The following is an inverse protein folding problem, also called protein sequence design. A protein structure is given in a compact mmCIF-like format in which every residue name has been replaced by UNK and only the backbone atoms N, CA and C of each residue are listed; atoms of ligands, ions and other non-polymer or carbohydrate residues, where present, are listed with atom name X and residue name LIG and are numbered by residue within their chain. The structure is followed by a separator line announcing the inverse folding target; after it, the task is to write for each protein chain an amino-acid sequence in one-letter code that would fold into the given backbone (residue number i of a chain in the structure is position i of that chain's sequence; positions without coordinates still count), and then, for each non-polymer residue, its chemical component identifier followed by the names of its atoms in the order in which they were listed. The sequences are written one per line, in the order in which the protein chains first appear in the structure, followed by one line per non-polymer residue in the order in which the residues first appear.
data_IF_213581871300
#
_entry.id   IF_213581871300
#
_cell.length_a   1.000
_cell.length_b   1.000
_cell.length_c   1.000
_cell.angle_alpha   90.00
_cell.angle_beta   90.00
_cell.angle_gamma   90.00
#
_symmetry.space_group_name_H-M   'P 1'
#
loop_
_entity.id
_entity.type
_entity.pdbx_description
1 polymer ?
#
# COMPACT_ATOMS: atom_id res chain seq x y z
N UNK A 1 -27.52 -3.66 -12.35
CA UNK A 1 -28.17 -4.50 -10.78
C UNK A 1 -29.29 -4.43 -10.32
N UNK A 2 -30.27 -3.68 -10.06
CA UNK A 2 -31.64 -3.55 -9.80
C UNK A 2 -32.19 -2.93 -10.85
N UNK A 3 -32.03 -2.27 -11.53
CA UNK A 3 -32.90 -1.74 -13.16
C UNK A 3 -32.58 -3.12 -14.21
N UNK A 4 -32.03 -3.97 -13.69
CA UNK A 4 -31.95 -5.42 -14.41
C UNK A 4 -32.49 -6.38 -14.06
N UNK A 5 -32.95 -6.21 -12.63
CA UNK A 5 -33.73 -7.52 -11.43
C UNK A 5 -33.47 -8.48 -10.67
N UNK A 6 -32.06 -7.63 -11.19
CA UNK A 6 -31.47 -8.86 -9.98
C UNK A 6 -30.90 -8.38 -8.88
N UNK A 7 -31.19 -9.06 -8.05
CA UNK A 7 -31.14 -8.74 -6.20
C UNK A 7 -29.64 -8.64 -5.66
N UNK A 8 -29.42 -7.80 -4.44
CA UNK A 8 -28.06 -7.82 -4.11
C UNK A 8 -28.12 -9.29 -3.15
N UNK A 9 -26.87 -9.83 -2.95
CA UNK A 9 -26.36 -10.82 -2.15
C UNK A 9 -25.48 -10.47 -1.34
N UNK A 10 -25.06 -11.45 -0.36
CA UNK A 10 -23.84 -11.17 0.66
C UNK A 10 -22.90 -10.78 0.19
N UNK A 11 -22.45 -11.44 -1.03
CA UNK A 11 -20.92 -10.85 -1.60
C UNK A 11 -21.15 -9.21 -2.70
N UNK A 12 -22.11 -9.45 -2.84
CA UNK A 12 -22.46 -7.83 -3.58
C UNK A 12 -22.10 -6.52 -2.51
N UNK A 13 -22.94 -6.86 -0.92
CA UNK A 13 -22.61 -6.18 -0.03
C UNK A 13 -21.04 -5.69 0.47
N UNK A 14 -20.55 -7.11 0.25
CA UNK A 14 -18.65 -7.04 0.65
C UNK A 14 -18.03 -5.92 -0.22
N UNK A 15 -18.64 -6.16 -1.53
CA UNK A 15 -18.30 -5.25 -2.53
C UNK A 15 -18.57 -3.74 -2.63
N UNK A 16 -19.55 -3.25 -2.31
CA UNK A 16 -20.51 -2.63 -1.94
C UNK A 16 -19.98 -1.79 -0.97
N UNK A 17 -19.67 -2.14 0.12
CA UNK A 17 -18.79 -1.36 1.64
C UNK A 17 -17.57 -1.68 1.01
N UNK A 18 -16.48 -2.23 0.87
CA UNK A 18 -15.66 -2.08 -0.13
C UNK A 18 -14.93 -0.93 -0.29
N UNK A 19 -15.89 -0.47 -1.87
CA UNK A 19 -15.52 0.70 -2.53
C UNK A 19 -15.52 1.60 -1.79
N UNK A 20 -16.87 1.62 -0.82
CA UNK A 20 -17.19 2.65 -0.21
C UNK A 20 -15.83 3.43 1.03
N UNK A 21 -14.87 2.09 1.71
CA UNK A 21 -13.96 2.17 2.08
C UNK A 21 -12.52 2.69 0.98
N UNK A 22 -12.56 2.10 0.14
CA UNK A 22 -11.68 3.21 -1.06
C UNK A 22 -12.25 4.52 -1.45
N UNK A 23 -13.44 4.89 -1.31
CA UNK A 23 -13.44 6.25 -1.54
C UNK A 23 -13.85 7.34 -0.57
N UNK A 24 -13.64 6.92 0.68
CA UNK A 24 -14.38 7.66 2.04
C UNK A 24 -15.49 7.73 2.24
N UNK A 25 -16.54 6.89 1.74
CA UNK A 25 -17.71 7.52 1.82
C UNK A 25 -18.15 6.79 3.08
N UNK A 26 -18.45 7.75 3.81
CA UNK A 26 -18.68 6.97 5.11
C UNK A 26 -20.27 6.43 5.64
N UNK A 27 -21.27 7.23 4.77
CA UNK A 27 -22.45 7.60 5.35
C UNK A 27 -23.07 6.73 3.87
N UNK A 28 -22.29 6.65 2.96
CA UNK A 28 -22.69 5.79 2.13
C UNK A 28 -22.62 3.89 2.29
N UNK A 29 -21.45 3.82 3.26
CA UNK A 29 -21.52 2.73 3.28
C UNK A 29 -22.09 2.36 4.73
N UNK A 30 -22.46 2.79 5.65
CA UNK A 30 -23.82 2.93 6.54
C UNK A 30 -24.84 2.81 5.99
N UNK A 31 -25.19 3.45 4.88
CA UNK A 31 -27.19 2.53 3.92
C UNK A 31 -26.59 1.59 3.83
N UNK A 32 -25.61 1.22 2.80
CA UNK A 32 -25.66 -0.37 2.92
C UNK A 32 -25.35 -0.98 3.71
N UNK A 33 -24.53 -1.35 4.69
CA UNK A 33 -24.48 -1.62 5.91
C UNK A 33 -25.87 -2.03 6.81
N UNK A 34 -26.48 -0.77 6.98
CA UNK A 34 -27.62 -1.13 7.58
C UNK A 34 -28.54 -1.62 6.72
N UNK A 35 -28.74 -1.43 5.24
CA UNK A 35 -29.71 -2.21 4.14
C UNK A 35 -29.61 -3.37 4.25
N UNK A 36 -28.56 -4.14 4.41
CA UNK A 36 -28.61 -5.48 4.33
C UNK A 36 -29.84 -6.40 5.33
N UNK A 37 -29.63 -5.60 6.44
CA UNK A 37 -30.68 -6.42 7.55
C UNK A 37 -31.98 -5.81 6.82
N UNK A 38 -32.31 -4.43 7.10
CA UNK A 38 -33.48 -3.82 7.05
C UNK A 38 -33.81 -4.04 5.69
N UNK A 39 -33.66 -4.03 4.46
CA UNK A 39 -34.12 -3.89 3.80
C UNK A 39 -33.98 -5.70 2.75
N UNK A 40 -32.83 -6.09 3.05
CA UNK A 40 -32.51 -7.25 2.08
C UNK A 40 -32.18 -8.55 3.08
N UNK A 41 -32.57 -8.91 4.12
CA UNK A 41 -33.10 -9.76 5.40
C UNK A 41 -31.34 -10.59 5.10
N UNK A 42 -30.19 -10.00 4.78
CA UNK A 42 -29.23 -10.38 4.97
C UNK A 42 -28.75 -10.21 6.21
N UNK A 43 -28.23 -10.86 6.95
CA UNK A 43 -27.27 -10.84 8.04
C UNK A 43 -25.80 -10.72 7.61
N UNK A 44 -25.40 -9.42 8.26
CA UNK A 44 -23.65 -9.15 8.20
C UNK A 44 -23.04 -10.05 8.97
N UNK A 45 -22.29 -10.46 8.34
CA UNK A 45 -20.88 -11.37 8.89
C UNK A 45 -19.37 -10.75 8.49
N UNK A 46 -18.58 -11.54 9.15
CA UNK A 46 -17.35 -11.13 9.20
C UNK A 46 -16.54 -9.99 8.50
N UNK A 47 -16.56 -10.87 7.34
CA UNK A 47 -16.49 -9.46 6.00
C UNK A 47 -16.51 -8.00 5.53
N UNK A 48 -18.63 -7.83 5.95
CA UNK A 48 -18.66 -6.75 6.03
C UNK A 48 -18.50 -5.93 7.47
N UNK A 49 -18.07 -6.46 8.24
CA UNK A 49 -17.60 -5.51 9.95
C UNK A 49 -16.22 -5.31 9.59
N UNK A 50 -15.25 -6.44 8.71
CA UNK A 50 -13.88 -5.79 8.15
C UNK A 50 -13.90 -4.93 7.29
N UNK A 51 -14.73 -4.79 6.33
CA UNK A 51 -14.95 -4.18 5.55
C UNK A 51 -15.11 -2.21 6.22
N UNK A 52 -16.17 -2.27 7.11
CA UNK A 52 -17.12 -1.45 8.18
C UNK A 52 -15.70 -0.85 8.94
N UNK A 53 -15.09 -1.54 9.51
CA UNK A 53 -13.56 -1.48 10.28
C UNK A 53 -12.84 -0.70 9.25
N UNK A 54 -12.23 -0.89 8.01
CA UNK A 54 -11.73 -0.50 7.21
C UNK A 54 -11.76 1.03 7.21
N UNK A 55 -13.18 1.11 6.32
CA UNK A 55 -14.25 2.44 5.89
C UNK A 55 -13.74 3.63 7.30
N UNK A 56 -14.21 3.08 8.83
CA UNK A 56 -14.20 3.70 9.22
C UNK A 56 -12.44 4.75 10.04
N UNK A 57 -12.00 3.40 10.06
CA UNK A 57 -10.52 3.74 10.08
C UNK A 57 -9.63 4.38 9.68
N UNK A 58 -9.90 4.29 8.07
CA UNK A 58 -9.49 5.61 7.19
C UNK A 58 -9.46 6.89 7.41
N UNK A 59 -11.25 6.59 7.45
CA UNK A 59 -11.82 8.28 8.21
C UNK A 59 -11.28 8.75 9.47
N UNK A 60 -10.73 8.09 10.08
CA UNK A 60 -10.60 8.64 11.35
C UNK A 60 -11.38 8.35 12.49
N UNK A 61 -12.26 7.66 12.40
CA UNK A 61 -13.62 7.41 13.23
C UNK A 61 -13.03 6.21 14.08
N UNK A 62 -12.05 6.37 14.68
CA UNK A 62 -11.87 5.15 15.27
C UNK A 62 -12.06 4.07 16.03
N UNK A 63 -12.59 5.32 17.13
CA UNK A 63 -13.81 4.87 18.36
C UNK A 63 -14.83 4.32 17.89
N UNK A 64 -15.35 4.66 16.66
CA UNK A 64 -16.68 3.85 16.07
C UNK A 64 -15.93 2.50 15.34
N UNK A 65 -15.18 2.39 14.94
CA UNK A 65 -14.89 1.33 14.63
C UNK A 65 -14.78 0.57 15.92
N UNK A 66 -14.42 0.43 16.85
CA UNK A 66 -14.08 -0.18 17.93
C UNK A 66 -15.04 -0.73 18.54
N UNK A 67 -16.08 0.48 18.57
CA UNK A 67 -17.95 0.27 18.74
C UNK A 67 -17.93 -0.62 18.27
N UNK A 68 -18.20 -0.78 16.78
CA UNK A 68 -18.68 -1.47 15.96
C UNK A 68 -18.18 -2.97 16.01
N UNK A 69 -17.03 -3.35 16.37
CA UNK A 69 -16.23 -4.39 16.38
C UNK A 69 -16.80 -5.01 18.17
N UNK A 70 -17.51 -4.65 18.98
CA UNK A 70 -18.34 -4.46 20.42
C UNK A 70 -19.58 -5.23 19.76
N UNK A 71 -20.23 -4.59 18.71
CA UNK A 71 -21.62 -5.18 18.48
C UNK A 71 -21.35 -6.18 17.59
N UNK A 72 -20.50 -6.96 17.32
CA UNK A 72 -20.19 -8.11 16.55
C UNK A 72 -20.41 -9.47 17.32
N UNK A 73 -21.22 -10.18 16.85
CA UNK A 73 -21.96 -11.41 16.84
C UNK A 73 -20.31 -12.22 17.06
N UNK A 74 -19.95 -12.67 17.93
CA UNK A 74 -17.92 -13.83 17.91
C UNK A 74 -17.30 -12.15 18.09
N UNK A 75 -15.58 -13.07 17.85
CA UNK A 75 -14.57 -12.32 18.23
C UNK A 75 -14.04 -11.78 17.00
N UNK A 76 -13.53 -10.27 16.92
CA UNK A 76 -12.96 -9.88 15.45
C UNK A 76 -11.71 -10.42 15.18
N UNK A 77 -11.96 -10.70 14.25
CA UNK A 77 -10.53 -11.74 13.56
C UNK A 77 -9.31 -11.31 13.41
N UNK A 78 -8.56 -11.42 12.65
CA UNK A 78 -6.61 -10.88 12.35
C UNK A 78 -7.04 -9.81 11.02
N UNK A 79 -8.26 -9.61 10.10
CA UNK A 79 -8.31 -8.81 9.05
C UNK A 79 -8.91 -7.15 10.19
N UNK A 80 -9.66 -7.47 10.61
CA UNK A 80 -10.16 -6.42 11.60
C UNK A 80 -9.17 -5.44 12.21
N UNK A 81 -8.34 -6.29 13.78
CA UNK A 81 -7.39 -6.09 14.62
C UNK A 81 -5.97 -5.25 13.44
N UNK A 82 -5.96 -5.47 12.31
CA UNK A 82 -4.99 -4.85 11.15
C UNK A 82 -5.43 -3.98 10.70
N UNK A 83 -6.56 -3.86 10.50
CA UNK A 83 -7.17 -2.60 9.90
C UNK A 83 -7.51 -1.20 11.14
N UNK A 84 -7.69 -1.75 12.16
CA UNK A 84 -8.00 -0.89 13.68
C UNK A 84 -6.14 -0.59 13.58
N UNK A 85 -5.20 -1.37 13.44
CA UNK A 85 -3.68 -0.50 13.59
C UNK A 85 -3.29 -0.35 12.91
N UNK A 86 -3.86 -0.23 11.51
CA UNK A 86 -3.06 0.56 10.54
C UNK A 86 -3.96 2.06 10.82
N UNK A 87 -5.20 2.03 11.24
CA UNK A 87 -5.94 3.21 11.71
C UNK A 87 -4.70 3.91 12.93
N UNK A 88 -4.28 3.36 13.72
CA UNK A 88 -3.85 3.77 14.94
C UNK A 88 -3.11 4.81 14.36
N UNK A 89 -1.57 4.27 13.32
CA UNK A 89 -0.68 4.63 13.28
C UNK A 89 -0.69 5.88 12.41
N UNK A 90 -1.95 6.48 11.48
CA UNK A 90 -2.48 7.60 11.09
C UNK A 90 -2.94 8.69 12.35
N UNK A 91 -3.81 8.59 13.09
CA UNK A 91 -4.50 8.73 14.28
C UNK A 91 -3.57 9.24 15.38
N UNK A 92 -2.30 8.66 15.76
CA UNK A 92 -1.19 8.65 16.15
C UNK A 92 -2.16 7.77 17.66
N UNK A 93 -2.97 7.13 17.65
CA UNK A 93 -3.68 6.59 19.00
C UNK A 93 -2.89 5.05 19.38
N UNK A 94 -1.23 5.67 20.27
CA UNK A 94 -0.62 4.18 20.21
C UNK A 94 -1.42 3.20 21.33
N UNK A 95 -1.98 3.90 22.43
CA UNK A 95 -2.48 2.80 23.54
C UNK A 95 -3.60 1.91 22.24
N UNK A 96 -4.56 2.31 21.71
CA UNK A 96 -4.96 1.45 20.89
C UNK A 96 -4.62 0.37 19.36
N UNK A 97 -2.98 0.82 19.05
CA UNK A 97 -1.93 0.12 18.22
C UNK A 97 -1.72 -0.78 19.04
N UNK A 98 -1.19 -0.50 20.48
CA UNK A 98 -0.53 -1.50 21.18
C UNK A 98 -1.56 -2.74 21.52
N UNK A 99 -2.79 -2.43 22.05
CA UNK A 99 -4.02 -3.65 22.47
C UNK A 99 -3.88 -4.32 20.70
N UNK A 100 -4.04 -3.67 19.51
CA UNK A 100 -4.59 -4.23 18.36
C UNK A 100 -3.45 -5.46 18.22
N UNK A 101 -2.02 -4.37 17.92
CA UNK A 101 -0.86 -5.87 18.12
C UNK A 101 -0.69 -6.48 18.74
N UNK A 102 -1.53 -6.38 20.22
CA UNK A 102 -1.40 -7.89 21.18
C UNK A 102 -2.35 -8.81 21.08
N UNK A 103 -3.62 -8.55 20.24
CA UNK A 103 -4.54 -9.36 19.49
C UNK A 103 -4.13 -9.79 18.64
N UNK A 104 -3.24 -9.35 17.74
CA UNK A 104 -2.67 -9.98 16.57
C UNK A 104 -1.55 -11.15 16.66
N UNK A 105 -0.56 -10.86 17.67
CA UNK A 105 0.40 -11.32 18.35
C UNK A 105 0.44 -12.68 19.02
N UNK A 106 -1.68 -12.79 19.05
CA UNK A 106 -2.10 -14.41 20.07
C UNK A 106 -2.75 -14.41 18.61
N UNK A 107 -3.17 -13.97 17.76
CA UNK A 107 -3.96 -14.23 16.48
C UNK A 107 -3.29 -15.52 15.45
N UNK A 108 -1.97 -14.58 14.82
CA UNK A 108 -1.44 -14.79 14.13
C UNK A 108 0.10 -14.15 14.34
N UNK A 109 0.70 -15.14 15.10
CA UNK A 109 1.80 -15.02 15.60
C UNK A 109 2.81 -14.99 14.38
N UNK A 110 2.72 -15.68 13.71
CA UNK A 110 3.82 -15.76 12.08
C UNK A 110 3.29 -14.78 11.38
N UNK A 111 2.47 -13.60 11.21
CA UNK A 111 2.30 -12.75 9.86
C UNK A 111 3.23 -11.82 10.74
N UNK A 112 4.28 -11.41 10.03
CA UNK A 112 4.77 -10.18 9.91
C UNK A 112 4.58 -8.73 10.19
N UNK A 113 3.27 -8.38 9.81
CA UNK A 113 2.62 -7.23 9.34
C UNK A 113 1.88 -6.80 10.47
N UNK A 114 1.57 -7.27 11.31
CA UNK A 114 1.72 -5.97 12.99
C UNK A 114 2.68 -5.87 13.72
N UNK A 115 4.05 -6.70 13.34
CA UNK A 115 5.29 -6.35 14.24
C UNK A 115 5.70 -4.99 13.36
N UNK A 116 5.85 -5.39 12.03
CA UNK A 116 5.98 -3.96 11.21
C UNK A 116 5.07 -2.70 11.39
N UNK A 117 3.65 -2.65 11.60
CA UNK A 117 3.20 -1.61 11.94
C UNK A 117 3.65 -1.02 13.14
N UNK A 118 3.43 -2.12 13.98
CA UNK A 118 3.35 -2.04 15.41
C UNK A 118 4.74 -0.77 15.73
N UNK A 119 5.87 -1.36 15.20
CA UNK A 119 7.43 -1.13 15.40
C UNK A 119 7.35 0.44 14.40
N UNK A 120 6.63 0.51 13.42
CA UNK A 120 6.65 1.61 12.62
C UNK A 120 5.68 3.16 13.65
N UNK A 121 4.29 2.56 13.93
CA UNK A 121 3.82 3.24 15.27
C UNK A 121 4.66 4.29 16.18
N UNK A 122 5.58 3.27 16.57
CA UNK A 122 6.84 3.85 17.36
C UNK A 122 7.92 4.74 17.19
N UNK A 123 8.22 3.98 15.25
CA UNK A 123 9.30 5.00 14.75
C UNK A 123 8.73 6.97 15.05
N UNK A 124 7.24 6.71 14.20
CA UNK A 124 6.84 8.19 14.72
C UNK A 124 6.44 8.56 15.73
N UNK A 125 6.87 7.83 17.09
CA UNK A 125 6.41 8.41 18.44
C UNK A 125 7.80 8.54 18.79
N UNK A 126 8.87 8.46 18.14
CA UNK A 126 10.38 8.38 18.20
C UNK A 126 10.82 7.56 19.85
N UNK A 127 9.82 6.50 19.93
CA UNK A 127 9.81 5.19 20.68
C UNK A 127 10.81 4.30 20.46
N UNK A 128 12.29 4.60 20.10
CA UNK A 128 13.14 3.52 19.49
C UNK A 128 13.68 2.68 20.57
N UNK A 129 13.40 2.74 22.15
CA UNK A 129 13.47 1.46 23.16
C UNK A 129 12.16 0.52 22.28
N UNK A 130 11.12 0.77 21.68
CA UNK A 130 10.01 -0.03 22.28
C UNK A 130 10.18 -0.47 20.37
N UNK A 131 10.82 0.38 19.37
CA UNK A 131 11.17 -0.83 18.13
C UNK A 131 11.95 -1.47 18.39
N UNK A 132 12.91 -1.56 18.82
CA UNK A 132 14.03 -2.35 18.85
C UNK A 132 13.56 -3.58 19.78
N UNK A 133 12.42 -3.54 20.67
CA UNK A 133 11.50 -4.93 21.76
C UNK A 133 11.28 -5.27 20.59
N UNK A 134 9.84 -4.73 19.74
CA UNK A 134 9.17 -5.54 18.70
C UNK A 134 9.75 -6.43 17.68
N UNK A 135 11.06 -5.57 16.82
CA UNK A 135 12.37 -6.32 16.23
C UNK A 135 12.98 -7.33 17.17
N UNK A 136 13.58 -7.65 18.19
CA UNK A 136 13.94 -8.49 18.72
C UNK A 136 12.79 -9.84 18.91
N UNK A 137 11.33 -8.89 19.48
CA UNK A 137 10.24 -10.18 19.27
C UNK A 137 9.95 -11.51 18.06
N UNK A 138 9.94 -10.09 17.10
CA UNK A 138 9.84 -10.71 15.69
C UNK A 138 10.86 -11.98 15.37
N UNK A 139 12.27 -11.50 15.70
CA UNK A 139 13.50 -12.36 15.59
C UNK A 139 13.31 -13.47 16.32
N UNK A 140 12.54 -13.57 17.25
CA UNK A 140 12.84 -14.44 18.31
C UNK A 140 12.11 -15.62 18.13
N UNK A 141 10.59 -14.85 17.45
CA UNK A 141 9.86 -16.08 16.90
C UNK A 141 10.25 -16.54 15.33
N UNK A 142 11.13 -16.07 14.81
CA UNK A 142 11.54 -16.39 13.80
C UNK A 142 10.39 -16.07 12.43
N UNK A 143 9.75 -14.88 13.10
CA UNK A 143 9.22 -14.24 11.54
C UNK A 143 9.82 -13.25 10.92
N UNK A 144 9.70 -13.91 9.58
CA UNK A 144 10.34 -12.84 8.76
C UNK A 144 9.23 -12.04 7.79
N UNK A 145 9.70 -10.48 7.73
CA UNK A 145 9.05 -10.03 7.02
C UNK A 145 9.06 -10.10 4.82
N UNK A 146 8.23 -10.23 4.30
CA UNK A 146 8.58 -10.86 2.78
C UNK A 146 8.95 -9.35 2.54
N UNK A 147 9.54 -9.38 1.14
CA UNK A 147 10.08 -8.57 0.40
C UNK A 147 9.16 -7.73 -0.39
N UNK A 148 9.40 -6.77 -0.39
CA UNK A 148 9.14 -5.85 -1.71
C UNK A 148 9.23 -6.06 -3.02
N UNK A 149 8.58 -7.06 -3.84
CA UNK A 149 8.96 -7.64 -5.51
C UNK A 149 7.87 -5.91 -6.12
N UNK A 150 8.55 -6.05 -7.62
CA UNK A 150 7.31 -5.11 -8.38
C UNK A 150 7.98 -6.20 -9.67
N UNK A 151 6.97 -6.70 -10.40
CA UNK A 151 7.31 -7.48 -11.82
C UNK A 151 6.45 -6.32 -12.97
N UNK A 152 6.71 -6.61 -14.38
CA UNK A 152 6.15 -6.01 -15.60
C UNK A 152 6.68 -6.93 -16.40
N UNK A 153 5.94 -7.47 -17.71
CA UNK A 153 6.10 -8.14 -18.94
C UNK A 153 6.69 -7.35 -20.25
N UNK A 154 8.19 -7.34 -20.62
CA UNK A 154 8.37 -6.83 -22.01
C UNK A 154 8.09 -7.39 -23.09
N UNK A 155 8.79 -7.44 -24.17
CA UNK A 155 9.05 -8.46 -25.19
C UNK A 155 8.64 -9.60 -24.61
N UNK A 156 7.84 -9.99 -24.14
CA UNK A 156 7.20 -12.01 -23.81
C UNK A 156 8.25 -11.96 -22.90
N UNK A 157 9.03 -11.77 -22.19
CA UNK A 157 9.54 -11.92 -20.49
C UNK A 157 8.98 -11.24 -19.55
N UNK A 158 9.26 -11.85 -18.30
CA UNK A 158 8.63 -11.50 -17.01
C UNK A 158 9.98 -10.75 -16.18
N UNK A 159 9.60 -9.71 -15.72
CA UNK A 159 11.00 -8.65 -15.05
C UNK A 159 10.73 -8.48 -14.17
N UNK A 160 11.44 -8.94 -12.90
CA UNK A 160 11.20 -8.69 -11.25
C UNK A 160 12.42 -7.95 -11.08
N UNK A 161 12.11 -7.44 -9.94
CA UNK A 161 12.95 -6.61 -9.44
C UNK A 161 12.93 -5.77 -7.49
N UNK A 162 13.59 -6.40 -6.85
CA UNK A 162 13.47 -5.95 -5.67
C UNK A 162 14.12 -5.02 -5.24
N UNK A 163 14.05 -4.28 -3.86
CA UNK A 163 14.91 -2.94 -3.56
C UNK A 163 16.26 -2.91 -3.20
N UNK A 164 17.24 -2.21 -4.23
CA UNK A 164 18.63 -2.30 -4.46
C UNK A 164 19.20 -3.52 -4.99
N UNK A 165 18.10 -4.46 -5.57
CA UNK A 165 18.76 -5.44 -6.27
C UNK A 165 19.59 -4.92 -7.99
N UNK A 166 20.53 -5.52 -8.00
CA UNK A 166 21.49 -5.71 -9.00
C UNK A 166 21.88 -6.57 -9.74
N UNK A 167 21.01 -8.09 -9.92
CA UNK A 167 20.86 -8.86 -10.33
C UNK A 167 20.22 -9.18 -11.86
N UNK A 168 19.87 -7.91 -12.44
CA UNK A 168 19.17 -7.65 -13.43
C UNK A 168 20.18 -6.92 -14.37
N UNK A 169 20.38 -8.13 -15.61
CA UNK A 169 21.35 -7.75 -16.68
C UNK A 169 21.42 -6.78 -17.61
N UNK A 170 20.36 -5.81 -17.39
CA UNK A 170 20.57 -4.52 -17.48
C UNK A 170 20.90 -3.41 -16.28
N UNK A 171 20.98 -3.52 -15.04
CA UNK A 171 20.82 -3.30 -13.77
C UNK A 171 21.66 -1.84 -13.93
N UNK A 172 22.77 -1.57 -14.61
CA UNK A 172 22.95 0.07 -15.07
C UNK A 172 22.75 0.95 -15.66
N UNK A 173 21.79 0.49 -16.60
CA UNK A 173 20.87 1.20 -17.66
C UNK A 173 20.21 1.67 -16.04
N UNK A 174 19.58 0.57 -16.11
CA UNK A 174 17.79 0.66 -14.86
C UNK A 174 18.40 1.68 -13.77
N UNK A 175 19.55 1.48 -13.18
CA UNK A 175 19.74 2.58 -12.30
C UNK A 175 20.10 4.15 -12.79
N UNK A 176 20.89 4.21 -13.99
CA UNK A 176 21.35 5.31 -14.38
C UNK A 176 19.68 6.10 -14.59
N UNK A 177 18.70 5.36 -15.25
CA UNK A 177 17.62 5.79 -15.82
C UNK A 177 16.73 6.23 -14.05
N UNK A 178 16.91 5.59 -13.01
CA UNK A 178 16.29 5.96 -11.90
C UNK A 178 16.89 7.60 -11.45
N UNK A 179 18.26 7.70 -11.25
CA UNK A 179 19.02 9.14 -10.89
C UNK A 179 18.11 9.93 -12.33
N UNK A 180 17.70 9.53 -13.41
CA UNK A 180 17.47 10.74 -14.73
C UNK A 180 15.90 10.89 -14.07
N UNK A 181 14.91 9.83 -13.41
CA UNK A 181 13.79 10.19 -13.32
C UNK A 181 13.77 11.11 -11.91
N UNK A 182 14.23 10.81 -10.62
CA UNK A 182 14.31 11.30 -9.51
C UNK A 182 14.95 12.82 -9.69
N UNK A 183 16.16 13.03 -10.63
CA UNK A 183 16.62 14.60 -10.92
C UNK A 183 15.44 15.44 -11.89
N UNK A 184 14.65 14.60 -12.69
CA UNK A 184 13.54 15.18 -13.36
C UNK A 184 12.28 15.67 -12.69
N UNK A 185 11.85 15.11 -11.63
CA UNK A 185 10.86 15.01 -11.27
C UNK A 185 10.80 16.33 -9.70
N UNK A 186 12.61 16.61 -9.08
CA UNK A 186 12.78 17.06 -8.41
C UNK A 186 11.96 18.56 -7.83
N UNK A 187 11.96 19.39 -8.25
CA UNK A 187 11.52 20.83 -8.15
C UNK A 187 9.63 20.47 -7.66
N UNK A 188 9.15 19.34 -8.24
CA UNK A 188 7.61 18.82 -7.63
C UNK A 188 7.67 17.84 -7.05
N UNK A 189 8.76 17.00 -6.01
CA UNK A 189 9.15 15.66 -5.44
C UNK A 189 9.73 16.31 -4.21
N UNK A 190 9.31 16.30 -2.80
CA UNK A 190 9.61 15.92 -1.83
C UNK A 190 10.05 14.66 -1.23
N UNK A 191 11.26 13.94 -1.11
CA UNK A 191 11.34 12.69 -0.39
C UNK A 191 10.21 12.45 0.85
N UNK A 192 9.47 10.98 1.18
CA UNK A 192 8.89 11.08 2.48
C UNK A 192 10.08 10.52 2.88
N UNK A 193 10.75 11.29 4.49
CA UNK A 193 12.10 10.10 4.93
C UNK A 193 11.42 9.16 6.49
N UNK A 194 10.05 9.37 6.19
CA UNK A 194 9.59 8.86 7.31
C UNK A 194 9.50 7.41 7.35
N UNK A 195 10.07 6.92 6.71
CA UNK A 195 10.03 4.98 6.44
C UNK A 195 11.66 4.57 6.38
N UNK A 196 12.44 5.65 6.08
CA UNK A 196 13.95 5.33 5.95
C UNK A 196 14.05 4.82 7.73
N UNK A 197 14.96 3.64 7.63
CA UNK A 197 14.91 2.32 9.02
C UNK A 197 16.30 3.28 9.67
N UNK A 198 17.06 3.93 9.10
CA UNK A 198 18.51 4.36 9.79
C UNK A 198 18.85 5.76 9.93
N UNK A 199 19.53 6.17 11.12
CA UNK A 199 19.98 7.22 11.08
C UNK A 199 21.00 7.56 10.35
N UNK A 200 20.49 7.71 8.97
CA UNK A 200 21.44 8.43 8.16
C UNK A 200 21.08 10.21 7.43
N UNK A 201 21.88 10.92 7.21
CA UNK A 201 21.76 12.09 6.76
C UNK A 201 20.72 12.31 5.65
N UNK A 202 20.00 13.29 5.34
CA UNK A 202 18.62 13.03 4.72
C UNK A 202 18.90 12.75 3.10
N UNK A 203 20.21 13.00 2.85
CA UNK A 203 20.61 12.20 1.53
C UNK A 203 20.79 11.18 0.95
N UNK A 204 21.52 10.71 1.84
CA UNK A 204 21.84 8.76 1.77
C UNK A 204 19.88 8.43 1.87
N UNK A 205 19.10 8.80 2.89
CA UNK A 205 17.66 8.46 2.45
C UNK A 205 16.82 8.60 1.10
N UNK A 206 17.27 9.74 0.87
CA UNK A 206 17.01 9.67 -0.53
C UNK A 206 17.11 8.69 -1.49
N UNK A 207 18.47 8.24 -1.24
CA UNK A 207 19.35 7.23 -2.62
C UNK A 207 18.65 6.17 -2.26
N UNK A 208 18.43 5.53 -0.97
CA UNK A 208 17.74 4.31 -0.37
C UNK A 208 15.99 4.26 -0.71
N UNK A 209 15.38 5.12 -0.97
CA UNK A 209 14.02 5.57 -1.32
C UNK A 209 14.07 5.65 -2.79
N UNK A 210 15.29 5.73 -3.44
CA UNK A 210 15.28 6.10 -5.33
C UNK A 210 15.41 4.43 -6.41
N UNK A 211 15.79 3.71 -5.06
CA UNK A 211 16.21 2.25 -5.73
C UNK A 211 15.08 1.02 -4.93
N UNK A 212 13.70 2.07 -4.79
CA UNK A 212 12.81 0.57 -4.45
C UNK A 212 12.32 0.33 -6.04
N UNK A 213 11.38 -0.97 -5.45
CA UNK A 213 11.15 -2.29 -6.41
C UNK A 213 10.55 -1.18 -7.72
N UNK A 214 9.43 -0.53 -7.27
CA UNK A 214 8.70 0.17 -8.69
C UNK A 214 9.45 1.08 -9.33
N UNK A 215 10.57 1.98 -8.72
CA UNK A 215 11.05 2.86 -9.57
C UNK A 215 11.59 1.93 -10.76
N UNK A 216 12.47 0.56 -10.16
CA UNK A 216 13.60 0.00 -10.27
C UNK A 216 12.26 -0.43 -12.09
N UNK A 217 11.36 -1.09 -11.97
CA UNK A 217 10.35 -1.12 -12.82
C UNK A 217 10.01 -0.62 -13.65
N UNK A 218 9.64 0.87 -13.42
CA UNK A 218 8.98 2.06 -13.80
C UNK A 218 10.37 2.37 -15.19
N UNK A 219 11.32 2.26 -14.75
CA UNK A 219 12.96 2.72 -15.24
C UNK A 219 12.58 1.59 -16.22
N UNK A 220 12.99 0.15 -15.89
CA UNK A 220 13.55 -0.31 -17.18
C UNK A 220 11.86 -0.24 -18.21
N UNK A 221 10.89 -0.19 -17.80
CA UNK A 221 10.04 -0.05 -18.92
C UNK A 221 10.03 1.17 -19.75
N UNK A 222 10.52 2.19 -19.02
CA UNK A 222 10.60 3.89 -19.91
C UNK A 222 12.08 3.57 -20.70
N UNK A 223 12.94 2.50 -20.40
CA UNK A 223 13.61 2.12 -21.38
C UNK A 223 13.86 1.14 -22.32
N UNK A 224 12.97 0.49 -22.10
CA UNK A 224 12.58 -0.57 -23.18
C UNK A 224 11.18 -0.56 -24.09
N UNK A 225 10.05 0.27 -23.34
CA UNK A 225 9.11 0.32 -23.77
C UNK A 225 9.19 1.35 -25.22
N UNK A 226 9.50 0.80 -26.66
CA UNK A 226 9.49 1.31 -27.66
C UNK A 226 8.44 2.18 -28.18
N UNK A 227 7.27 2.08 -28.18
CA UNK A 227 6.10 2.52 -28.39
C UNK A 227 5.49 4.20 -27.36
N UNK A 228 5.76 5.23 -28.38
CA UNK A 228 4.63 6.19 -27.89
C UNK A 228 3.36 5.75 -27.78
N UNK A 229 2.77 6.22 -26.66
CA UNK A 229 1.17 5.74 -26.15
C UNK A 229 1.02 4.38 -25.39
N UNK A 230 1.98 3.54 -25.70
CA UNK A 230 1.84 2.07 -24.48
C UNK A 230 1.92 2.67 -23.08
N UNK A 231 1.33 2.32 -22.44
CA UNK A 231 1.01 1.85 -20.68
C UNK A 231 2.31 0.90 -20.53
N UNK A 232 3.15 1.63 -19.40
CA UNK A 232 3.88 0.94 -18.58
C UNK A 232 2.89 0.09 -17.66
N UNK A 233 3.19 -1.01 -17.75
CA UNK A 233 1.95 -2.05 -16.80
C UNK A 233 3.33 -2.51 -15.45
N UNK A 234 3.13 -2.17 -14.38
CA UNK A 234 4.12 -2.22 -13.10
C UNK A 234 3.02 -3.59 -12.27
N UNK A 235 3.70 -4.79 -11.89
CA UNK A 235 2.74 -5.40 -10.53
C UNK A 235 3.34 -5.64 -9.27
N UNK A 236 2.91 -5.41 -8.17
CA UNK A 236 3.43 -5.43 -6.81
C UNK A 236 2.94 -5.91 -6.18
N UNK A 237 3.13 -7.73 -5.43
CA UNK A 237 2.77 -8.03 -4.43
C UNK A 237 2.07 -6.89 -2.62
N UNK A 238 3.12 -6.13 -2.62
CA UNK A 238 2.68 -5.72 -1.03
C UNK A 238 1.78 -4.34 -1.75
N UNK A 239 1.05 -3.58 -0.86
CA UNK A 239 0.84 -2.08 -1.44
C UNK A 239 1.92 -1.29 -1.67
N UNK A 240 1.87 -0.24 -2.65
CA UNK A 240 2.64 0.75 -3.15
C UNK A 240 2.98 1.12 -1.78
N UNK A 241 3.87 2.22 -1.82
CA UNK A 241 3.90 3.20 -0.32
C UNK A 241 4.13 4.73 -1.02
N UNK A 242 3.27 5.91 0.15
CA UNK A 242 2.92 7.10 -0.77
C UNK A 242 4.27 7.76 -1.18
N UNK A 243 5.70 7.44 -0.80
CA UNK A 243 6.25 7.95 -1.46
C UNK A 243 6.89 7.71 -3.16
N UNK A 244 6.49 5.94 -3.12
CA UNK A 244 6.16 5.75 -4.73
C UNK A 244 5.43 6.13 -5.38
N UNK A 245 4.13 6.26 -4.50
CA UNK A 245 3.07 6.74 -5.28
C UNK A 245 2.84 8.31 -6.02
N UNK A 246 3.82 9.33 -5.09
CA UNK A 246 3.73 10.48 -5.40
C UNK A 246 4.70 10.85 -6.31
N UNK A 247 5.82 9.81 -6.37
CA UNK A 247 7.14 9.91 -7.42
C UNK A 247 6.78 9.74 -8.63
N UNK A 248 5.78 8.37 -8.65
CA UNK A 248 5.39 7.63 -10.01
C UNK A 248 4.30 8.73 -10.73
N UNK A 249 3.28 9.11 -9.81
CA UNK A 249 2.42 10.16 -10.53
C UNK A 249 3.20 11.42 -11.23
N UNK A 250 4.71 12.00 -10.80
CA UNK A 250 5.29 12.75 -11.13
C UNK A 250 6.22 12.73 -12.45
N UNK A 251 6.31 11.30 -12.46
CA UNK A 251 7.35 10.30 -13.31
C UNK A 251 6.27 10.35 -14.46
N UNK A 252 4.79 9.86 -14.64
CA UNK A 252 4.03 10.11 -15.10
C UNK A 252 3.58 11.27 -16.14
N UNK A 253 3.80 12.23 -15.52
CA UNK A 253 3.62 13.51 -16.00
C UNK A 253 4.74 14.23 -16.80
N UNK A 254 6.08 13.73 -15.90
CA UNK A 254 7.27 14.36 -16.96
C UNK A 254 7.21 13.96 -18.31
N UNK A 255 7.81 12.71 -17.82
CA UNK A 255 7.67 11.46 -18.93
C UNK A 255 6.65 11.38 -20.31
N UNK A 256 5.38 12.06 -19.76
CA UNK A 256 4.31 11.62 -20.36
C UNK A 256 3.86 10.26 -21.10
N UNK A 257 3.77 9.41 -20.30
CA UNK A 257 3.62 8.42 -20.13
C UNK A 257 2.37 7.96 -19.06
N UNK A 258 1.55 6.84 -19.55
CA UNK A 258 0.49 6.32 -18.53
C UNK A 258 1.25 5.28 -17.71
N UNK A 259 1.37 4.92 -16.24
CA UNK A 259 1.93 4.42 -15.39
C UNK A 259 0.28 3.65 -14.75
N UNK A 260 -0.08 2.40 -15.36
CA UNK A 260 -0.51 1.74 -14.75
C UNK A 260 -0.07 0.76 -13.57
N UNK A 261 -0.01 0.71 -11.87
CA UNK A 261 0.01 0.07 -11.32
C UNK A 261 -0.89 -0.61 -10.77
N UNK A 262 -0.52 -2.16 -10.87
CA UNK A 262 -1.39 -2.81 -9.61
C UNK A 262 -0.53 -3.32 -8.43
N UNK A 263 -1.24 -2.93 -7.45
CA UNK A 263 -0.30 -3.69 -6.04
C UNK A 263 -1.00 -4.37 -5.42
N UNK A 264 -1.54 -4.88 -3.93
CA UNK A 264 -1.80 -5.49 -3.41
C UNK A 264 -3.03 -5.23 -2.93
N UNK A 265 -3.78 -3.85 -3.20
CA UNK A 265 -4.89 -3.43 -2.77
C UNK A 265 -5.62 -2.62 -3.82
N UNK A 266 -5.15 -2.18 -5.40
CA UNK A 266 -5.74 -1.73 -5.67
C UNK A 266 -4.99 -1.56 -7.12
N UNK A 267 -5.57 -0.74 -8.41
CA UNK A 267 -5.12 -0.70 -9.88
C UNK A 267 -5.08 0.87 -9.45
N UNK A 268 -3.61 1.64 -9.60
CA UNK A 268 -3.43 3.10 -9.63
C UNK A 268 -3.36 3.39 -11.11
N UNK A 269 -4.06 4.13 -11.81
CA UNK A 269 -3.91 4.88 -13.27
C UNK A 269 -2.89 6.06 -12.88
N UNK A 270 -2.12 6.08 -13.47
CA UNK A 270 -1.12 7.66 -13.13
C UNK A 270 -0.84 7.83 -14.48
N UNK A 271 -1.77 8.98 -14.55
CA UNK A 271 -1.35 10.49 -16.00
C UNK A 271 -1.69 11.96 -15.44
N UNK A 272 -0.74 12.41 -16.06
CA UNK A 272 -0.41 13.75 -15.65
C UNK A 272 -0.88 14.33 -14.41
N UNK A 273 0.28 13.65 -13.43
CA UNK A 273 0.55 14.23 -12.10
C UNK A 273 -0.50 13.67 -11.26
N UNK A 274 -1.74 12.97 -11.96
CA UNK A 274 -2.68 12.40 -10.92
C UNK A 274 -3.12 10.71 -11.44
N UNK A 275 -3.62 10.27 -9.88
CA UNK A 275 -3.88 9.19 -9.49
C UNK A 275 -5.11 8.70 -9.15
N UNK A 276 -6.12 7.68 -10.74
CA UNK A 276 -7.26 7.21 -10.33
C UNK A 276 -7.52 6.89 -8.76
N UNK A 277 -6.56 6.81 -7.67
CA UNK A 277 -7.41 6.27 -6.84
C UNK A 277 -7.66 8.22 -5.72
N UNK A 278 -7.35 9.18 -6.27
CA UNK A 278 -7.59 10.63 -5.98
C UNK A 278 -6.61 10.37 -4.54
N UNK A 279 -5.51 9.84 -4.53
CA UNK A 279 -4.42 9.82 -3.05
C UNK A 279 -5.48 9.24 -2.00
N UNK A 280 -6.82 8.77 -2.11
CA UNK A 280 -7.29 8.21 -0.74
C UNK A 280 -6.67 6.66 -0.56
N UNK A 281 -6.68 5.94 -1.30
CA UNK A 281 -6.28 5.08 -0.92
C UNK A 281 -4.79 4.65 0.21
N UNK A 282 -4.40 6.05 0.87
CA UNK A 282 -3.27 6.00 1.12
C UNK A 282 -3.25 6.96 2.36
N UNK A 283 -4.79 7.37 2.31
CA UNK A 283 -5.12 8.08 3.84
C UNK A 283 -5.09 6.84 5.21
N UNK A 284 -5.35 5.70 5.24
CA UNK A 284 -4.68 5.23 6.25
C UNK A 284 -2.83 4.65 6.45
N UNK A 285 -2.01 5.94 5.52
CA UNK A 285 -0.58 5.28 5.94
C UNK A 285 0.44 7.12 5.72
N UNK A 286 -0.32 7.57 5.23
CA UNK A 286 0.91 8.83 5.21
C UNK A 286 1.44 9.30 6.78
N UNK A 287 2.47 9.60 6.85
CA UNK A 287 3.14 10.23 8.03
C UNK A 287 2.68 11.44 8.01
N UNK A 288 2.55 12.02 8.82
CA UNK A 288 2.42 13.26 9.40
C UNK A 288 3.71 13.88 9.19
N UNK A 289 4.59 14.89 8.73
CA UNK A 289 6.03 15.54 8.83
C UNK A 289 5.98 15.82 10.21
N UNK A 290 6.91 15.31 10.66
CA UNK A 290 7.55 15.74 12.20
C UNK A 290 7.80 16.98 11.76
N UNK A 291 7.46 18.24 12.62
CA UNK A 291 8.25 19.37 12.57
C UNK A 291 9.40 19.23 13.52
N UNK A 292 10.54 20.19 13.20
CA UNK A 292 11.98 19.54 13.67
C UNK A 292 12.14 19.74 14.93
N UNK A 293 12.92 18.94 15.19
CA UNK A 293 13.25 18.58 16.68
C UNK A 293 15.15 18.64 16.23
N UNK A 294 15.76 19.42 16.61
CA UNK A 294 17.16 18.84 16.58
C UNK A 294 17.77 18.83 17.94
N UNK A 295 18.35 17.27 18.09
CA UNK A 295 18.85 17.05 19.31
C UNK A 295 20.36 16.76 18.72
N UNK A 296 21.44 17.50 19.54
CA UNK A 296 22.88 17.39 19.58
C UNK A 296 23.46 16.28 21.17
N UNK A 297 23.63 15.38 20.38
CA UNK A 297 24.11 14.41 21.42
C UNK A 297 25.32 13.60 20.19
N UNK A 298 26.68 13.77 20.67
CA UNK A 298 27.19 12.72 20.17
C UNK A 298 28.00 11.73 20.76
N UNK A 299 27.93 10.36 20.32
CA UNK A 299 28.56 9.23 21.04
C UNK A 299 28.00 7.69 20.57
N UNK A 300 28.78 7.66 19.68
CA UNK A 300 29.54 6.23 19.41
C UNK A 300 28.50 4.76 18.91
N UNK A 301 29.14 3.96 18.53
CA UNK A 301 30.24 3.79 17.31
C UNK A 301 29.99 2.17 16.81
N UNK A 302 30.82 1.77 15.95
CA UNK A 302 31.26 0.65 15.22
C UNK A 302 29.66 -0.90 15.59
N UNK A 303 29.67 -1.31 14.21
CA UNK A 303 28.87 -2.28 14.53
C UNK A 303 29.15 -3.05 13.02
N UNK A 304 29.93 -4.06 13.14
CA UNK A 304 30.73 -5.01 11.66
C UNK A 304 29.61 -5.89 11.24
N UNK A 305 29.73 -5.91 9.73
CA UNK A 305 28.99 -7.23 9.22
C UNK A 305 29.72 -8.66 9.05
N UNK A 306 29.13 -9.70 9.34
CA UNK A 306 29.10 -10.67 8.97
C UNK A 306 29.18 -11.10 7.68
N UNK A 307 29.81 -11.21 6.22
CA UNK A 307 29.83 -11.99 5.09
C UNK A 307 28.44 -13.27 4.58
N UNK A 308 28.13 -13.12 3.46
CA UNK A 308 27.11 -13.78 2.83
C UNK A 308 28.05 -15.34 2.62
N UNK A 309 27.43 -15.84 2.74
CA UNK A 309 27.84 -17.16 1.81
C UNK A 309 26.22 -18.47 2.09
N UNK A 310 26.04 -18.83 1.10
CA UNK A 310 25.00 -19.94 0.90
C UNK A 310 23.96 -19.14 -0.72
N UNK A 311 24.50 -19.12 -1.31
CA UNK A 311 23.45 -19.17 -2.80
C UNK A 311 23.50 -20.59 -3.04
N UNK A 312 22.01 -21.33 -2.91
CA UNK A 312 21.84 -22.40 -3.64
C UNK A 312 20.35 -22.22 -3.87
N UNK A 313 19.82 -22.25 -5.08
CA UNK A 313 17.95 -23.11 -5.17
C UNK A 313 16.81 -21.43 -5.05
N UNK A 314 16.54 -21.33 -6.70
CA UNK A 314 15.64 -20.79 -6.75
C UNK A 314 13.95 -21.37 -6.62
N UNK A 315 12.98 -21.40 -6.56
CA UNK A 315 12.15 -21.61 -6.86
C UNK A 315 11.13 -21.01 -8.22
N UNK A 316 11.46 -21.41 -8.83
CA UNK A 316 10.79 -21.66 -10.58
C UNK A 316 9.55 -22.19 -10.65
N UNK A 317 9.23 -22.26 -9.27
CA UNK A 317 7.79 -23.21 -9.33
C UNK A 317 6.50 -22.38 -8.89
N UNK A 318 6.74 -20.84 -8.03
CA UNK A 318 5.85 -19.47 -8.24
C UNK A 318 5.71 -18.69 -9.34
N UNK A 319 6.47 -18.84 -10.18
CA UNK A 319 5.99 -18.09 -12.04
C UNK A 319 5.21 -19.26 -12.57
N UNK A 320 5.17 -20.26 -12.05
CA UNK A 320 3.96 -20.98 -12.60
C UNK A 320 2.92 -20.82 -12.54
N UNK A 321 2.06 -20.16 -11.45
CA UNK A 321 0.71 -19.76 -10.76
C UNK A 321 0.40 -18.60 -11.57
N UNK A 322 1.20 -17.95 -12.44
CA UNK A 322 1.23 -16.78 -13.08
C UNK A 322 0.75 -16.90 -14.68
N UNK A 323 1.15 -18.35 -14.81
CA UNK A 323 0.84 -18.89 -16.14
C UNK A 323 -0.61 -19.18 -16.73
N UNK A 324 -1.55 -19.66 -15.34
CA UNK A 324 -2.39 -20.01 -15.43
C UNK A 324 -3.94 -19.05 -15.93
N UNK A 325 -3.41 -17.56 -15.85
CA UNK A 325 -4.66 -16.52 -16.76
C UNK A 325 -4.17 -16.12 -18.03
N UNK A 326 -4.59 -17.38 -19.27
CA UNK A 326 -4.71 -16.97 -20.07
C UNK A 326 -5.48 -15.66 -20.51
N UNK A 327 -4.43 -14.93 -21.19
CA UNK A 327 -4.78 -13.52 -22.04
C UNK A 327 -5.86 -13.23 -23.19
N UNK A 328 -7.00 -14.15 -22.98
CA UNK A 328 -7.74 -13.92 -23.88
C UNK A 328 -9.29 -14.15 -24.03
N UNK A 329 -9.55 -13.08 -22.79
CA UNK A 329 -10.95 -12.31 -22.96
C UNK A 329 -10.84 -10.76 -22.37
N UNK A 330 -10.24 -9.98 -23.07
CA UNK A 330 -10.49 -8.78 -23.03
C UNK A 330 -10.55 -8.07 -23.98
N UNK A 331 -10.26 -8.58 -25.41
CA UNK A 331 -10.47 -7.64 -26.63
C UNK A 331 -11.85 -6.97 -26.62
N UNK A 332 -12.12 -6.40 -25.82
CA UNK A 332 -13.66 -5.68 -26.33
C UNK A 332 -13.36 -4.06 -26.40
N UNK A 333 -13.47 -3.66 -27.50
CA UNK A 333 -13.84 -2.65 -27.98
C UNK A 333 -13.95 -1.36 -27.28
N UNK A 334 -13.13 -0.06 -27.34
CA UNK A 334 -13.18 1.06 -26.51
C UNK A 334 -13.82 1.76 -27.08
N UNK A 335 -15.22 2.19 -26.90
CA UNK A 335 -16.32 3.07 -27.85
C UNK A 335 -15.88 4.35 -26.77
N UNK A 336 -15.86 5.18 -27.81
CA UNK A 336 -16.05 6.38 -26.68
C UNK A 336 -16.60 6.42 -25.74
N UNK A 337 -16.30 6.73 -24.65
CA UNK A 337 -17.14 7.14 -23.10
C UNK A 337 -16.76 8.57 -23.58
N UNK A 338 -17.44 9.48 -24.56
CA UNK A 338 -18.24 10.94 -24.16
C UNK A 338 -19.03 10.88 -23.21
N UNK A 339 -18.99 11.11 -21.88
CA UNK A 339 -20.60 11.50 -21.05
C UNK A 339 -19.57 11.01 -19.64
N UNK A 340 -18.42 11.36 -19.52
CA UNK A 340 -17.64 11.37 -17.97
C UNK A 340 -17.50 12.57 -17.59
N UNK A 341 -18.78 13.73 -17.61
CA UNK A 341 -18.41 15.28 -17.07
C UNK A 341 -18.39 14.93 -15.74
N UNK A 342 -17.22 14.44 -15.33
CA UNK A 342 -16.83 15.19 -13.53
C UNK A 342 -17.68 15.99 -13.03
N UNK A 343 -18.68 14.94 -12.23
CA UNK A 343 -19.60 15.75 -11.31
C UNK A 343 -19.60 14.44 -10.40
N UNK A 344 -17.87 14.35 -9.54
CA UNK A 344 -17.64 13.37 -8.20
C UNK A 344 -18.50 14.46 -7.27
N UNK A 345 -19.25 14.02 -6.09
CA UNK A 345 -19.80 15.19 -4.74
C UNK A 345 -18.03 15.45 -4.14
N UNK A 346 -17.67 16.42 -4.07
CA UNK A 346 -16.43 17.37 -3.26
C UNK A 346 -16.75 16.45 -1.87
N UNK A 347 -15.54 16.10 -1.47
CA UNK A 347 -15.21 15.48 -0.48
C UNK A 347 -16.27 16.17 0.74
N UNK A 348 -16.99 15.88 1.39
CA UNK A 348 -17.54 16.44 2.82
C UNK A 348 -17.38 15.34 3.91
N UNK A 349 -17.61 14.20 3.97
CA UNK A 349 -17.86 13.35 4.96
C UNK A 349 -16.44 13.05 5.88
N UNK A 350 -15.44 13.05 5.66
CA UNK A 350 -14.05 12.94 5.83
C UNK A 350 -13.84 14.27 6.56
N UNK A 351 -14.12 15.31 6.79
CA UNK A 351 -13.50 16.36 6.84
C UNK A 351 -13.91 17.05 8.22
N UNK A 352 -15.17 15.90 9.38
CA UNK A 352 -15.36 16.85 10.28
C UNK A 352 -14.94 15.75 11.60
N UNK A 353 -13.80 15.33 11.18
CA UNK A 353 -13.52 14.16 12.75
C UNK A 353 -11.98 14.88 13.28
#
# INVERSE_FOLDING_TARGET
MLGAGARPDYVTFIGLIFACSHAGLVESGRVHFESMEKVYGITPGPEHYSCMVDLLGRCGRVEEAVELLGRMDGEPDATMWKSLLAACRVHRNIPLAERAAERLFKLAPEDAVPYVMLANVYTAAGRWLDVARVRSLMRARGVIKEPGWSWMEEGGAVHAFKAGDRDHAQAKEIFAKVREMMQRIKEGYTADTGFALHHEEEEGKAEELAVHSERLAVAFGLINSASHGKPIRVYKNLRVCDDCHTALKLIAKVYDKVIILRDANCFHHMRDGICSCGDYCFVAYSPLKSSGYRDDNPQTEGGIYPSVLGLESLPSAKIKLCRGISSDQEEGEIGEIEGCRSSYPLRQDCASA
#
